data_IF_236472107607
#
_entry.id   IF_236472107607
#
_cell.length_a   1.000
_cell.length_b   1.000
_cell.length_c   1.000
_cell.angle_alpha   90.00
_cell.angle_beta   90.00
_cell.angle_gamma   90.00
#
_symmetry.space_group_name_H-M   'P 1'
#
loop_
_entity.id
_entity.type
_entity.pdbx_description
1 polymer ?
#
# COMPACT_ATOMS: atom_id res chain seq x y z
N UNK A 1 -60.43 -12.91 -6.20
CA UNK A 1 -60.32 -11.77 -6.05
C UNK A 1 -59.21 -11.36 -4.19
N UNK A 2 -58.09 -11.37 -4.31
CA UNK A 2 -57.49 -11.54 -3.36
C UNK A 2 -56.37 -9.98 -3.29
N UNK A 3 -56.48 -9.48 -2.28
CA UNK A 3 -55.61 -7.89 -2.53
C UNK A 3 -54.49 -8.37 -1.59
N UNK A 4 -53.66 -8.16 -2.21
CA UNK A 4 -52.06 -8.36 -1.89
C UNK A 4 -51.65 -6.59 -1.35
N UNK A 5 -51.17 -6.46 -0.35
CA UNK A 5 -50.88 -5.56 0.46
C UNK A 5 -49.57 -5.03 -0.03
N UNK A 6 -49.12 -3.75 -0.36
CA UNK A 6 -47.86 -3.21 -0.80
C UNK A 6 -46.92 -3.42 0.56
N UNK A 7 -45.99 -3.57 0.28
CA UNK A 7 -45.02 -4.08 1.92
C UNK A 7 -43.53 -3.18 1.51
N UNK A 8 -43.57 -1.26 1.74
CA UNK A 8 -42.83 -0.58 1.26
C UNK A 8 -42.24 -0.77 2.53
N UNK A 9 -40.63 -1.13 2.45
CA UNK A 9 -39.96 -1.40 3.89
C UNK A 9 -39.24 0.23 3.96
N UNK A 10 -39.64 0.61 5.05
CA UNK A 10 -39.30 1.51 5.69
C UNK A 10 -37.36 1.40 6.24
N UNK A 11 -36.91 2.32 5.28
CA UNK A 11 -35.35 2.07 6.01
C UNK A 11 -35.49 2.84 7.00
N UNK A 12 -35.44 2.40 8.52
CA UNK A 12 -35.51 3.09 10.00
C UNK A 12 -34.58 3.89 9.52
N UNK A 13 -34.74 5.32 10.67
CA UNK A 13 -34.05 5.92 11.02
C UNK A 13 -32.75 5.53 11.62
N UNK A 14 -32.64 4.64 12.36
CA UNK A 14 -31.60 4.06 13.59
C UNK A 14 -30.35 3.71 12.41
N UNK A 15 -30.41 3.37 11.22
CA UNK A 15 -29.67 2.95 10.25
C UNK A 15 -28.95 3.95 9.65
N UNK A 16 -29.26 4.97 9.39
CA UNK A 16 -28.64 5.93 9.37
C UNK A 16 -27.69 6.90 10.26
N UNK A 17 -28.42 6.70 11.28
CA UNK A 17 -27.88 7.59 12.23
C UNK A 17 -26.20 6.04 12.93
N UNK A 18 -26.65 4.90 12.80
CA UNK A 18 -25.19 3.91 13.20
C UNK A 18 -23.88 4.42 11.92
N UNK A 19 -24.11 4.80 10.35
CA UNK A 19 -23.46 5.56 9.80
C UNK A 19 -22.67 6.94 10.00
N UNK A 20 -23.35 7.81 10.16
CA UNK A 20 -22.96 9.28 10.60
C UNK A 20 -21.95 8.64 11.67
N UNK A 21 -22.60 8.07 13.39
CA UNK A 21 -21.26 7.90 14.44
C UNK A 21 -20.16 7.70 13.91
N UNK A 22 -20.21 6.27 13.29
CA UNK A 22 -19.07 5.44 12.82
C UNK A 22 -18.48 6.41 11.49
N UNK A 23 -18.66 7.64 10.63
CA UNK A 23 -17.70 8.31 10.24
C UNK A 23 -17.40 9.62 11.39
N UNK A 24 -17.94 9.86 11.75
CA UNK A 24 -17.66 10.71 13.14
C UNK A 24 -16.77 9.76 14.29
N UNK A 25 -16.28 9.16 14.68
CA UNK A 25 -15.71 8.34 15.12
C UNK A 25 -14.49 7.62 14.64
N UNK A 26 -14.72 7.59 13.19
CA UNK A 26 -13.26 7.64 12.40
C UNK A 26 -12.77 8.85 12.29
N UNK A 27 -13.05 9.87 12.04
CA UNK A 27 -13.02 11.32 11.86
C UNK A 27 -11.81 11.90 13.69
N UNK A 28 -12.31 10.86 14.00
CA UNK A 28 -11.54 11.42 15.85
C UNK A 28 -10.44 10.60 16.02
N UNK A 29 -10.06 9.55 15.34
CA UNK A 29 -9.10 8.48 15.70
C UNK A 29 -8.02 8.56 14.35
N UNK A 30 -7.80 9.89 13.89
CA UNK A 30 -6.74 9.99 12.75
C UNK A 30 -5.44 11.46 13.52
N UNK A 31 -5.64 11.62 14.86
CA UNK A 31 -4.50 12.34 15.37
C UNK A 31 -3.65 11.17 16.30
N UNK A 32 -2.48 10.26 16.12
CA UNK A 32 -2.25 10.10 16.64
C UNK A 32 -0.56 10.11 16.26
N UNK A 33 -0.34 11.98 16.04
CA UNK A 33 1.20 12.10 15.67
C UNK A 33 2.14 11.78 16.84
N UNK A 34 3.03 11.20 16.71
CA UNK A 34 3.88 11.24 18.02
C UNK A 34 3.81 12.22 18.59
N UNK A 35 3.59 12.55 20.10
CA UNK A 35 3.89 13.37 21.30
C UNK A 35 4.51 14.07 21.38
N UNK A 36 6.39 14.06 20.31
CA UNK A 36 6.39 15.60 20.11
C UNK A 36 7.74 14.65 19.06
N UNK A 37 7.59 16.00 17.99
CA UNK A 37 8.65 15.85 16.91
C UNK A 37 10.09 15.56 17.73
N UNK A 38 11.03 14.69 17.74
CA UNK A 38 12.45 14.32 17.81
C UNK A 38 13.28 15.46 17.44
N UNK A 39 13.35 16.41 18.93
CA UNK A 39 14.06 17.04 18.23
C UNK A 39 15.31 17.16 17.85
N UNK A 40 15.65 17.39 16.39
CA UNK A 40 16.92 17.60 15.93
C UNK A 40 17.86 19.05 15.46
N UNK A 41 17.30 19.48 16.30
CA UNK A 41 17.82 21.11 16.85
C UNK A 41 19.31 20.82 17.41
N UNK A 42 19.34 19.96 17.37
CA UNK A 42 20.70 20.01 18.02
C UNK A 42 22.03 19.83 17.08
N UNK A 43 21.21 18.57 16.36
CA UNK A 43 21.67 18.30 14.54
C UNK A 43 22.31 19.12 13.85
N UNK A 44 21.29 20.11 13.76
CA UNK A 44 21.99 21.19 12.91
C UNK A 44 22.98 22.31 14.17
N UNK A 45 22.99 22.55 15.35
CA UNK A 45 24.18 22.77 16.51
C UNK A 45 25.55 22.35 16.00
N UNK A 46 25.56 20.92 15.52
CA UNK A 46 27.12 20.71 14.85
C UNK A 46 27.48 21.02 14.10
N UNK A 47 27.09 21.87 13.33
CA UNK A 47 27.81 22.85 11.96
C UNK A 47 27.99 23.92 12.62
N UNK A 48 29.08 24.09 13.22
CA UNK A 48 29.99 25.41 13.51
C UNK A 48 30.21 25.91 12.34
N UNK A 49 29.89 27.47 12.41
CA UNK A 49 30.75 28.56 11.50
C UNK A 49 30.74 28.35 10.03
N UNK A 50 29.89 29.26 9.34
CA UNK A 50 29.56 29.97 8.14
C UNK A 50 28.37 30.59 7.52
N UNK A 51 27.69 31.48 7.53
CA UNK A 51 26.61 31.42 6.78
C UNK A 51 26.05 30.41 6.35
N UNK A 52 24.39 30.76 6.27
CA UNK A 52 23.91 29.82 5.22
C UNK A 52 24.16 29.66 3.86
N UNK A 53 25.32 29.16 3.36
CA UNK A 53 25.50 29.10 2.01
C UNK A 53 25.10 27.74 0.99
N UNK A 54 25.35 26.72 1.80
CA UNK A 54 24.43 25.92 1.15
C UNK A 54 22.91 25.55 1.55
N UNK A 55 22.03 25.55 0.71
CA UNK A 55 20.84 24.89 1.06
C UNK A 55 21.08 23.54 0.25
N UNK A 56 20.20 22.71 1.50
CA UNK A 56 19.90 21.23 0.83
C UNK A 56 18.27 21.49 -0.02
N UNK A 57 18.35 20.92 -0.78
CA UNK A 57 17.35 20.57 -2.27
C UNK A 57 16.40 19.32 -2.16
N UNK A 58 15.29 19.42 -2.11
CA UNK A 58 14.11 17.97 -1.87
C UNK A 58 13.59 18.09 -3.32
N UNK A 59 13.62 17.35 -3.93
CA UNK A 59 12.59 16.89 -5.47
C UNK A 59 11.55 16.04 -5.29
N UNK A 60 11.22 16.57 -5.16
CA UNK A 60 9.14 15.48 -5.62
C UNK A 60 8.95 15.22 -7.05
N UNK A 61 9.04 14.15 -7.17
CA UNK A 61 8.77 13.83 -8.82
C UNK A 61 7.15 13.75 -9.56
N UNK A 62 6.91 14.92 -9.65
CA UNK A 62 5.25 14.65 -10.16
C UNK A 62 4.64 15.45 -9.11
N UNK A 63 3.20 15.65 -9.76
CA UNK A 63 2.34 16.53 -9.24
C UNK A 63 1.01 15.54 -8.33
N UNK A 64 1.28 14.39 -8.41
CA UNK A 64 0.41 13.05 -7.77
C UNK A 64 0.61 12.91 -6.50
N UNK A 65 -0.77 12.83 -5.37
CA UNK A 65 -0.48 12.80 -4.14
C UNK A 65 0.15 14.01 -3.51
N UNK A 66 -0.57 15.44 -3.67
CA UNK A 66 0.01 16.41 -3.27
C UNK A 66 -0.25 16.93 -2.24
N UNK A 67 -0.44 16.17 -1.28
CA UNK A 67 -0.59 15.99 0.30
C UNK A 67 0.91 15.73 0.84
N UNK A 68 1.24 15.27 0.04
CA UNK A 68 3.43 14.63 0.54
C UNK A 68 3.76 15.47 0.50
N UNK A 69 4.26 16.42 -0.46
CA UNK A 69 4.61 17.64 -0.80
C UNK A 69 4.16 18.70 -0.25
N UNK A 70 2.76 19.28 -0.07
CA UNK A 70 2.30 20.11 1.17
C UNK A 70 2.78 19.62 2.41
N UNK A 71 1.91 18.74 3.15
CA UNK A 71 2.76 18.83 4.52
C UNK A 71 4.23 18.39 4.86
N UNK A 72 4.73 18.66 3.68
CA UNK A 72 6.60 18.15 4.08
C UNK A 72 6.56 19.53 3.40
N UNK A 73 6.29 21.04 2.93
CA UNK A 73 6.81 22.08 3.01
C UNK A 73 6.18 23.12 4.25
N UNK A 74 4.86 22.54 4.73
CA UNK A 74 4.36 23.09 5.41
C UNK A 74 5.17 22.63 6.78
N UNK A 75 5.73 21.49 7.26
CA UNK A 75 6.60 21.14 8.27
C UNK A 75 8.15 21.92 8.35
N UNK A 76 8.56 22.09 7.00
CA UNK A 76 10.19 22.40 6.54
C UNK A 76 9.89 24.32 7.05
N UNK A 77 8.80 24.89 7.11
CA UNK A 77 8.64 26.29 7.58
C UNK A 77 9.46 26.97 8.07
N UNK A 78 9.83 26.30 9.32
CA UNK A 78 10.70 26.74 10.14
C UNK A 78 12.64 26.37 9.62
N UNK A 79 12.76 25.80 8.11
CA UNK A 79 14.02 25.35 8.25
C UNK A 79 14.36 25.92 6.71
N UNK A 80 13.98 27.15 6.72
CA UNK A 80 14.71 28.36 4.96
C UNK A 80 15.81 27.40 4.59
N UNK A 81 16.97 26.66 5.05
CA UNK A 81 18.07 25.86 4.61
C UNK A 81 17.36 24.90 3.82
N UNK A 82 16.03 24.54 3.46
CA UNK A 82 15.56 22.85 3.02
C UNK A 82 14.92 23.72 1.87
N UNK A 83 14.86 23.62 0.63
CA UNK A 83 14.32 24.25 -0.49
C UNK A 83 13.62 23.13 -1.00
N UNK A 84 12.19 22.89 -1.47
CA UNK A 84 10.94 21.55 -1.40
C UNK A 84 10.70 22.35 -2.87
N UNK A 85 10.82 21.78 -4.07
CA UNK A 85 10.47 21.66 -5.51
C UNK A 85 9.60 20.77 -5.84
N UNK A 86 8.95 20.76 -6.90
CA UNK A 86 7.76 19.64 -7.09
C UNK A 86 7.94 19.97 -9.18
N UNK A 87 8.54 18.92 -9.52
CA UNK A 87 8.70 18.88 -10.97
C UNK A 87 8.04 18.16 -12.01
N UNK A 88 7.47 17.97 -12.94
CA UNK A 88 6.44 17.26 -13.95
C UNK A 88 7.74 15.90 -14.34
N UNK A 89 7.17 14.69 -14.35
CA UNK A 89 7.76 13.55 -14.54
C UNK A 89 9.03 13.60 -15.57
N UNK A 90 8.26 14.11 -16.43
CA UNK A 90 9.58 14.10 -18.01
C UNK A 90 10.48 14.92 -18.03
N UNK A 91 10.33 15.94 -16.70
CA UNK A 91 11.70 17.48 -16.43
C UNK A 91 12.68 16.65 -15.63
N UNK A 92 12.24 15.65 -14.90
CA UNK A 92 13.13 15.00 -13.57
C UNK A 92 14.29 14.93 -14.32
N UNK A 93 14.75 14.27 -15.37
CA UNK A 93 15.85 14.14 -15.87
C UNK A 93 17.04 15.25 -16.30
N UNK A 94 16.32 16.26 -16.49
CA UNK A 94 17.38 17.37 -17.09
C UNK A 94 17.56 18.45 -15.98
N UNK A 95 16.98 18.26 -14.57
CA UNK A 95 17.35 19.12 -13.09
C UNK A 95 17.80 18.05 -12.06
N UNK A 96 17.64 16.68 -12.22
CA UNK A 96 18.37 16.23 -10.85
C UNK A 96 19.29 16.26 -10.48
N UNK A 97 20.22 16.55 -11.47
CA UNK A 97 21.74 17.22 -11.23
C UNK A 97 21.81 18.17 -9.82
N UNK A 98 20.76 19.17 -9.95
CA UNK A 98 20.82 20.00 -8.52
C UNK A 98 20.26 19.75 -7.42
N UNK A 99 19.82 18.69 -6.91
CA UNK A 99 18.95 18.13 -6.32
C UNK A 99 19.74 17.11 -5.19
N UNK A 100 19.93 17.06 -4.02
CA UNK A 100 20.49 16.17 -2.90
C UNK A 100 19.71 15.04 -2.42
N UNK A 101 18.23 15.39 -2.73
CA UNK A 101 17.17 14.01 -1.94
C UNK A 101 16.32 13.93 -2.85
N UNK A 102 15.94 13.07 -3.47
CA UNK A 102 14.35 12.44 -4.49
C UNK A 102 13.67 12.04 -4.27
N UNK A 103 12.21 12.62 -3.64
CA UNK A 103 11.00 11.66 -3.07
C UNK A 103 10.40 11.34 -4.84
N UNK A 104 10.77 9.98 -4.97
CA UNK A 104 10.34 9.64 -6.09
C UNK A 104 8.64 9.07 -5.85
N UNK A 105 8.10 9.50 -6.78
CA UNK A 105 6.18 8.99 -6.46
C UNK A 105 6.02 7.90 -7.93
N UNK A 106 6.12 8.16 -9.15
CA UNK A 106 5.18 7.26 -9.85
C UNK A 106 6.51 7.66 -11.15
N UNK A 107 7.71 7.29 -11.09
CA UNK A 107 8.61 7.82 -11.95
C UNK A 107 9.50 6.40 -11.57
N UNK A 108 9.97 5.69 -12.78
CA UNK A 108 11.64 4.95 -12.71
C UNK A 108 12.82 5.89 -13.01
N UNK A 109 13.14 5.64 -11.77
CA UNK A 109 14.40 5.99 -12.08
C UNK A 109 15.39 5.54 -11.95
N UNK A 110 16.28 5.06 -13.60
CA UNK A 110 17.08 4.07 -14.27
C UNK A 110 18.43 4.38 -13.91
N UNK A 111 19.25 3.46 -14.54
CA UNK A 111 20.96 3.78 -14.17
C UNK A 111 21.06 5.40 -14.77
N UNK A 112 20.60 5.69 -16.21
CA UNK A 112 20.64 6.91 -16.97
C UNK A 112 20.34 8.42 -16.47
N UNK A 113 19.05 8.12 -15.59
CA UNK A 113 18.76 9.63 -14.35
C UNK A 113 19.62 9.50 -13.31
N UNK A 114 20.09 8.43 -13.33
CA UNK A 114 21.14 8.24 -11.80
C UNK A 114 22.37 8.83 -11.94
N UNK A 115 23.36 8.71 -13.28
CA UNK A 115 24.20 8.94 -13.99
C UNK A 115 24.00 10.38 -13.69
N UNK A 116 23.16 11.17 -14.05
CA UNK A 116 22.74 12.70 -13.84
C UNK A 116 22.96 13.07 -12.34
N UNK A 117 22.25 12.71 -11.76
CA UNK A 117 22.47 12.71 -10.08
C UNK A 117 23.68 12.91 -9.06
N UNK A 118 24.54 13.99 -9.61
CA UNK A 118 25.76 14.20 -8.87
C UNK A 118 25.71 14.77 -8.04
N UNK A 119 25.02 15.37 -7.36
CA UNK A 119 24.69 15.76 -5.76
C UNK A 119 23.92 14.68 -4.96
N UNK A 120 23.42 14.10 -5.31
CA UNK A 120 22.58 13.08 -4.67
C UNK A 120 22.81 12.19 -3.55
N UNK A 121 22.58 12.37 -2.70
CA UNK A 121 22.25 11.76 -1.61
C UNK A 121 21.40 10.63 -1.19
N UNK A 122 20.08 10.70 -1.13
CA UNK A 122 19.18 9.88 -1.39
C UNK A 122 18.32 9.79 -1.80
N UNK A 123 17.44 8.82 -2.73
CA UNK A 123 16.79 8.51 -3.19
C UNK A 123 15.65 8.06 -2.58
N UNK A 124 14.68 8.65 -2.09
CA UNK A 124 13.54 8.09 -1.49
C UNK A 124 11.98 7.41 -1.73
N UNK A 125 11.69 6.57 -2.46
CA UNK A 125 10.73 5.76 -2.73
C UNK A 125 9.35 6.30 -1.94
N UNK A 126 8.64 6.94 -2.42
CA UNK A 126 7.26 7.40 -1.71
C UNK A 126 6.16 6.43 -1.86
N UNK A 127 6.66 4.84 -1.22
CA UNK A 127 6.28 3.85 -1.50
C UNK A 127 6.68 2.62 -1.04
N UNK A 128 6.25 1.51 -0.99
CA UNK A 128 6.66 -0.16 -0.30
C UNK A 128 7.47 -0.52 -1.42
N UNK A 129 7.46 -0.58 -2.34
CA UNK A 129 7.86 -1.21 -3.90
C UNK A 129 9.41 -0.30 -3.66
N UNK A 130 10.38 -1.44 -4.63
CA UNK A 130 11.83 -0.23 -5.18
C UNK A 130 11.86 -0.69 -6.15
N UNK A 131 10.69 -1.12 -7.55
CA UNK A 131 11.32 -1.93 -8.55
C UNK A 131 11.34 -0.58 -9.74
N UNK A 132 10.49 0.57 -9.45
CA UNK A 132 11.16 1.87 -10.28
C UNK A 132 12.48 2.39 -9.44
N UNK A 133 13.49 2.28 -9.08
CA UNK A 133 14.51 2.62 -8.66
C UNK A 133 15.86 1.51 -9.32
N UNK A 134 16.63 1.66 -9.53
CA UNK A 134 18.38 0.75 -10.13
C UNK A 134 18.76 1.17 -9.03
N UNK A 135 18.83 0.27 -7.98
CA UNK A 135 19.22 0.21 -6.28
C UNK A 135 20.57 -0.09 -7.07
N UNK A 136 21.25 -0.73 -8.01
CA UNK A 136 22.42 -1.08 -8.18
C UNK A 136 23.16 -0.22 -8.99
N UNK A 137 22.66 0.69 -9.87
CA UNK A 137 23.70 1.83 -9.73
C UNK A 137 23.29 2.78 -9.22
N UNK A 138 22.51 3.37 -8.10
CA UNK A 138 22.10 4.20 -6.83
C UNK A 138 23.92 3.65 -5.87
N UNK A 139 23.74 2.60 -5.65
CA UNK A 139 24.46 1.99 -4.83
C UNK A 139 25.96 2.07 -5.60
N UNK A 140 26.54 2.27 -7.02
CA UNK A 140 27.89 2.09 -7.54
C UNK A 140 27.88 3.81 -7.21
N UNK A 141 26.90 4.38 -7.17
CA UNK A 141 27.27 6.37 -6.63
C UNK A 141 27.24 6.34 -5.68
N UNK A 142 27.10 5.59 -4.74
CA UNK A 142 26.77 6.14 -3.17
C UNK A 142 25.67 6.70 -2.75
N UNK A 143 24.53 6.56 -3.98
CA UNK A 143 23.45 7.03 -2.97
C UNK A 143 22.60 6.33 -2.47
N UNK A 144 21.86 6.49 -1.54
CA UNK A 144 21.20 5.52 -0.22
C UNK A 144 19.93 5.49 -0.81
N UNK A 145 19.39 4.57 -0.82
CA UNK A 145 17.77 4.15 -1.40
C UNK A 145 16.84 3.63 -0.41
N UNK A 146 15.92 4.28 0.32
CA UNK A 146 14.79 4.26 1.32
C UNK A 146 13.81 4.31 0.41
N UNK A 147 12.71 3.05 1.28
CA UNK A 147 11.50 3.33 1.29
C UNK A 147 10.42 3.54 2.26
N UNK A 148 8.99 3.79 2.30
CA UNK A 148 8.25 3.89 3.71
C UNK A 148 7.62 2.43 3.77
N UNK A 149 8.28 1.74 4.89
CA UNK A 149 7.37 0.87 5.15
C UNK A 149 5.97 0.09 5.13
N UNK A 150 5.42 -1.07 4.28
CA UNK A 150 3.91 -0.82 4.46
C UNK A 150 3.37 -1.23 5.68
N UNK A 151 3.84 -1.59 6.83
CA UNK A 151 3.89 -2.16 8.34
C UNK A 151 3.76 -0.60 9.55
N UNK A 152 4.47 0.45 8.75
CA UNK A 152 4.57 1.47 9.47
C UNK A 152 3.40 3.08 9.03
N UNK A 153 2.37 2.65 7.72
CA UNK A 153 1.50 3.57 7.17
C UNK A 153 0.42 2.67 7.34
N UNK A 154 -0.86 3.29 6.70
CA UNK A 154 -2.39 2.36 6.46
C UNK A 154 -2.50 2.06 4.96
N UNK A 155 -1.10 2.28 4.15
CA UNK A 155 -1.31 1.55 2.89
C UNK A 155 -1.11 -0.15 3.32
N UNK A 156 -1.02 -1.16 4.05
CA UNK A 156 -1.52 -2.35 4.21
C UNK A 156 -2.45 -2.30 4.12
N UNK A 157 -3.18 -1.68 4.97
CA UNK A 157 -4.52 -1.84 5.34
C UNK A 157 -5.88 -1.26 3.94
N UNK A 158 -5.20 -0.43 3.52
CA UNK A 158 -5.86 -0.04 2.68
C UNK A 158 -5.50 -0.95 0.99
N UNK A 159 -5.05 -1.77 0.84
CA UNK A 159 -4.68 -2.63 0.00
C UNK A 159 -4.88 -4.01 0.59
N UNK A 160 -5.14 -4.08 1.24
CA UNK A 160 -5.89 -5.27 1.95
C UNK A 160 -7.13 -5.06 2.12
N UNK A 161 -8.18 -4.02 2.12
CA UNK A 161 -9.34 -3.37 1.86
C UNK A 161 -9.86 -4.06 0.27
N UNK A 162 -8.81 -3.70 -0.70
CA UNK A 162 -8.44 -3.40 -1.83
C UNK A 162 -9.22 -4.94 -2.13
N UNK A 163 -8.39 -5.46 -1.78
CA UNK A 163 -7.97 -7.28 -2.11
C UNK A 163 -8.99 -7.82 -1.86
N UNK A 164 -10.11 -7.57 -0.30
CA UNK A 164 -11.36 -8.45 -0.28
C UNK A 164 -12.53 -7.96 -1.19
N UNK A 165 -12.50 -6.48 -1.62
CA UNK A 165 -13.32 -5.88 -2.44
C UNK A 165 -12.81 -7.00 -3.38
N UNK A 166 -12.33 -6.86 -4.20
CA UNK A 166 -12.27 -7.52 -5.49
C UNK A 166 -12.56 -8.75 -5.39
N UNK A 167 -12.09 -9.66 -4.16
CA UNK A 167 -12.38 -11.10 -4.26
C UNK A 167 -13.77 -11.52 -4.15
N UNK A 168 -14.75 -10.63 -3.17
CA UNK A 168 -15.81 -10.75 -3.07
C UNK A 168 -16.18 -10.11 -4.55
N UNK A 169 -16.31 -9.07 -5.49
CA UNK A 169 -16.48 -8.56 -6.47
C UNK A 169 -16.45 -10.04 -7.68
N UNK A 170 -15.16 -10.67 -7.86
CA UNK A 170 -15.35 -11.69 -8.61
C UNK A 170 -16.32 -12.92 -8.12
N UNK A 171 -16.63 -13.30 -6.16
CA UNK A 171 -17.59 -14.26 -6.32
C UNK A 171 -19.12 -14.07 -6.79
N UNK A 172 -19.18 -12.54 -6.53
CA UNK A 172 -20.29 -12.26 -6.94
C UNK A 172 -20.74 -11.54 -8.34
N UNK A 173 -19.81 -11.82 -9.13
CA UNK A 173 -19.62 -11.59 -10.72
C UNK A 173 -20.05 -9.98 -10.84
N UNK A 174 -19.64 -9.30 -10.38
CA UNK A 174 -19.84 -7.44 -9.90
C UNK A 174 -20.46 -7.20 -11.36
N UNK A 175 -19.55 -7.63 -12.65
CA UNK A 175 -20.07 -7.16 -13.58
C UNK A 175 -21.10 -7.61 -14.38
N UNK A 176 -21.15 -8.77 -14.42
CA UNK A 176 -22.58 -9.64 -14.61
C UNK A 176 -23.71 -8.70 -13.72
N UNK A 177 -23.43 -8.74 -12.48
CA UNK A 177 -24.53 -8.13 -11.48
C UNK A 177 -24.96 -7.02 -11.63
N UNK A 178 -24.38 -6.05 -12.52
CA UNK A 178 -24.68 -4.48 -12.73
C UNK A 178 -25.57 -4.43 -13.83
N UNK A 179 -25.06 -5.82 -14.99
CA UNK A 179 -25.75 -5.76 -16.04
C UNK A 179 -27.63 -6.13 -16.03
N UNK A 180 -27.57 -6.86 -15.05
CA UNK A 180 -28.39 -7.48 -14.66
C UNK A 180 -29.52 -6.37 -13.97
N UNK A 181 -28.95 -5.54 -12.82
CA UNK A 181 -30.03 -4.34 -12.19
C UNK A 181 -30.08 -3.38 -13.20
N UNK A 182 -29.69 -3.48 -14.12
CA UNK A 182 -29.99 -2.42 -15.59
C UNK A 182 -31.14 -2.82 -16.24
N UNK A 183 -31.40 -4.63 -16.26
CA UNK A 183 -31.92 -4.71 -17.25
C UNK A 183 -33.36 -5.34 -16.36
N UNK A 184 -32.99 -5.02 -15.20
CA UNK A 184 -34.26 -5.40 -13.68
C UNK A 184 -34.30 -7.29 -14.20
N UNK A 185 -33.11 -7.79 -14.06
CA UNK A 185 -32.94 -9.50 -14.28
C UNK A 185 -33.14 -9.57 -12.77
N UNK A 186 -34.16 -10.21 -11.73
CA UNK A 186 -34.14 -10.85 -10.65
C UNK A 186 -33.34 -11.86 -10.53
N UNK A 187 -32.68 -12.19 -9.66
CA UNK A 187 -31.81 -13.17 -9.15
C UNK A 187 -30.65 -14.13 -10.20
N UNK A 188 -30.24 -13.12 -10.83
CA UNK A 188 -28.90 -13.32 -11.94
C UNK A 188 -28.50 -12.63 -11.46
N UNK A 189 -26.77 -12.43 -11.78
CA UNK A 189 -26.25 -13.83 -11.82
C UNK A 189 -26.42 -14.69 -10.54
N UNK A 190 -25.87 -15.86 -10.58
CA UNK A 190 -25.62 -16.78 -9.23
C UNK A 190 -24.59 -16.42 -9.35
N UNK A 191 -24.04 -15.65 -8.00
CA UNK A 191 -22.74 -15.97 -7.79
C UNK A 191 -22.71 -17.10 -6.39
N UNK A 192 -21.06 -16.81 -6.07
CA UNK A 192 -20.67 -18.22 -5.04
C UNK A 192 -20.25 -17.15 -3.47
N UNK A 193 -20.99 -17.74 -2.27
CA UNK A 193 -20.72 -17.43 -1.19
C UNK A 193 -19.25 -17.70 -0.33
N UNK A 194 -18.50 -16.67 -0.17
CA UNK A 194 -16.82 -16.84 0.35
C UNK A 194 -17.02 -17.71 1.89
N UNK A 195 -18.15 -17.75 2.66
CA UNK A 195 -17.71 -18.12 3.79
C UNK A 195 -17.55 -20.29 3.53
N UNK A 196 -16.67 -20.82 4.16
CA UNK A 196 -16.20 -21.64 4.30
C UNK A 196 -15.52 -22.19 2.87
N UNK A 197 -14.63 -20.83 2.23
CA UNK A 197 -13.87 -21.28 1.37
C UNK A 197 -12.65 -21.22 1.72
N UNK A 198 -11.78 -21.65 1.11
CA UNK A 198 -9.79 -22.17 1.19
C UNK A 198 -9.21 -20.55 0.23
N UNK A 199 -8.64 -20.08 0.78
CA UNK A 199 -7.86 -18.70 0.48
C UNK A 199 -6.31 -19.07 0.69
N UNK A 200 -5.74 -18.88 -0.29
CA UNK A 200 -4.42 -18.90 -0.36
C UNK A 200 -3.66 -17.61 -0.73
N UNK A 201 -3.18 -16.92 0.74
CA UNK A 201 -2.45 -16.07 0.63
C UNK A 201 -0.99 -15.92 0.03
N UNK A 202 -0.56 -15.60 -1.27
CA UNK A 202 0.87 -15.86 -1.68
C UNK A 202 1.92 -14.62 -1.17
N UNK A 203 3.04 -14.96 -0.06
CA UNK A 203 3.57 -13.54 0.37
C UNK A 203 3.18 -13.26 1.31
N UNK A 204 2.93 -14.13 2.82
CA UNK A 204 2.39 -13.55 4.28
C UNK A 204 3.58 -11.88 4.80
N UNK A 205 3.34 -10.86 4.39
CA UNK A 205 3.88 -9.89 4.97
C UNK A 205 2.70 -8.45 5.58
N UNK A 206 3.40 -7.43 5.20
CA UNK A 206 2.42 -6.53 6.38
C UNK A 206 1.00 -6.82 5.24
N UNK A 207 0.57 -6.78 4.21
CA UNK A 207 -0.57 -6.81 3.33
C UNK A 207 -1.06 -8.13 3.94
N UNK A 208 -0.72 -8.88 3.23
CA UNK A 208 -0.93 -11.09 3.71
C UNK A 208 -1.15 -11.13 5.45
N UNK A 209 -0.50 -10.36 5.99
CA UNK A 209 -1.15 -10.41 7.66
C UNK A 209 -2.85 -9.45 8.04
N UNK A 210 -3.12 -8.26 7.19
CA UNK A 210 -4.05 -7.06 7.44
C UNK A 210 -4.96 -8.35 6.65
N UNK A 211 -5.27 -8.88 5.32
CA UNK A 211 -5.87 -9.44 4.52
C UNK A 211 -6.55 -10.67 5.58
N UNK A 212 -5.32 -11.70 6.39
CA UNK A 212 -6.10 -12.59 6.85
C UNK A 212 -6.99 -12.43 8.24
N UNK A 213 -6.29 -11.28 8.87
CA UNK A 213 -7.05 -10.11 9.98
C UNK A 213 -8.63 -10.29 9.59
N UNK A 214 -8.89 -9.52 8.57
CA UNK A 214 -10.47 -9.22 8.00
C UNK A 214 -10.99 -10.49 6.81
N UNK A 215 -10.28 -11.33 6.52
CA UNK A 215 -10.96 -12.74 6.39
C UNK A 215 -11.25 -13.72 7.32
N UNK A 216 -10.58 -13.89 8.00
CA UNK A 216 -11.01 -14.63 9.17
C UNK A 216 -12.23 -14.87 9.79
N UNK A 217 -12.86 -13.57 10.16
CA UNK A 217 -14.78 -13.41 10.60
C UNK A 217 -15.35 -13.90 9.19
N UNK A 218 -14.85 -14.29 8.06
CA UNK A 218 -16.17 -14.57 6.84
C UNK A 218 -15.73 -16.52 7.08
N UNK A 219 -15.70 -16.92 7.90
CA UNK A 219 -15.49 -18.11 8.19
C UNK A 219 -14.70 -19.11 7.24
N UNK A 220 -13.72 -18.19 6.94
CA UNK A 220 -12.74 -19.08 5.66
C UNK A 220 -11.85 -19.72 6.34
N UNK A 221 -10.91 -20.77 5.66
CA UNK A 221 -9.45 -21.06 5.66
C UNK A 221 -8.46 -20.65 5.04
N UNK A 222 -7.78 -20.57 5.91
CA UNK A 222 -5.90 -19.56 4.94
C UNK A 222 -5.11 -20.47 5.30
N UNK A 223 -4.27 -20.47 3.99
CA UNK A 223 -3.07 -20.62 3.16
C UNK A 223 -2.04 -19.75 3.32
N UNK A 224 -1.01 -19.79 4.04
CA UNK A 224 0.26 -18.78 3.09
C UNK A 224 1.09 -19.29 3.09
N UNK A 225 1.60 -18.57 2.19
CA UNK A 225 3.15 -19.08 1.77
C UNK A 225 4.23 -17.67 2.40
N UNK A 226 5.75 -17.89 3.01
CA UNK A 226 6.33 -16.66 3.26
C UNK A 226 7.91 -17.38 2.98
N UNK A 227 8.63 -17.03 2.51
CA UNK A 227 10.03 -17.40 2.31
C UNK A 227 10.65 -17.53 3.70
N UNK A 228 10.77 -16.86 4.80
CA UNK A 228 11.17 -17.23 5.85
C UNK A 228 9.40 -16.96 6.89
N UNK A 229 9.28 -17.73 7.97
CA UNK A 229 8.40 -18.09 9.51
C UNK A 229 9.37 -17.57 10.42
N UNK A 230 10.71 -17.63 10.74
CA UNK A 230 11.13 -17.50 11.65
C UNK A 230 11.63 -15.97 12.00
N UNK A 231 11.25 -15.53 13.29
CA UNK A 231 11.48 -15.04 14.32
C UNK A 231 10.69 -13.90 14.17
N UNK A 232 10.83 -13.09 15.75
CA UNK A 232 10.62 -11.95 16.00
C UNK A 232 9.59 -10.59 16.04
N UNK A 233 8.65 -10.64 14.55
CA UNK A 233 8.14 -9.35 14.24
C UNK A 233 7.04 -8.83 14.36
N UNK A 234 5.82 -9.95 15.44
CA UNK A 234 4.87 -9.20 15.08
C UNK A 234 3.95 -10.72 16.58
N UNK A 235 3.65 -9.82 17.45
CA UNK A 235 2.86 -10.81 18.56
C UNK A 235 2.42 -12.19 17.94
N UNK A 236 2.20 -12.67 19.46
CA UNK A 236 1.38 -14.14 19.68
C UNK A 236 0.01 -14.52 19.01
N UNK A 237 -0.93 -13.19 18.55
CA UNK A 237 -1.73 -13.42 17.71
C UNK A 237 -1.45 -13.69 15.97
N UNK A 238 -0.61 -14.20 15.42
CA UNK A 238 -0.48 -14.56 13.80
C UNK A 238 -0.84 -16.52 14.24
N UNK A 239 -0.44 -16.80 15.18
CA UNK A 239 -0.96 -18.80 15.38
C UNK A 239 -2.59 -18.76 14.68
N UNK A 240 -3.76 -17.62 15.34
CA UNK A 240 -4.80 -18.26 14.62
C UNK A 240 -5.17 -17.49 13.20
N UNK A 241 -4.44 -16.96 12.51
CA UNK A 241 -4.48 -16.30 11.08
C UNK A 241 -4.39 -17.26 10.41
N UNK A 242 -3.76 -18.49 10.28
CA UNK A 242 -3.11 -18.88 9.46
C UNK A 242 -3.80 -20.43 9.51
N UNK A 243 -4.42 -21.75 8.94
CA UNK A 243 -4.39 -22.78 8.72
C UNK A 243 -3.12 -23.51 8.61
N UNK A 244 -2.83 -23.35 7.42
CA UNK A 244 -1.65 -23.86 6.28
C UNK A 244 -0.74 -22.57 6.22
N UNK A 245 0.95 -23.39 7.50
CA UNK A 245 2.00 -22.03 6.99
C UNK A 245 2.97 -22.98 5.79
N UNK A 246 3.41 -22.28 4.49
CA UNK A 246 4.58 -22.94 4.25
C UNK A 246 5.42 -22.39 2.93
N UNK A 247 6.76 -22.94 3.04
CA UNK A 247 7.42 -22.01 1.96
C UNK A 247 7.25 -21.56 0.39
N UNK A 248 7.46 -20.74 -0.12
CA UNK A 248 7.21 -20.63 -1.52
C UNK A 248 7.95 -22.08 -2.61
N UNK A 249 7.88 -22.69 -1.97
CA UNK A 249 8.00 -23.81 -2.90
C UNK A 249 7.54 -24.81 -3.28
N UNK A 250 6.20 -24.47 -2.07
CA UNK A 250 4.78 -25.35 -2.38
C UNK A 250 3.81 -25.07 -2.42
N UNK A 251 3.53 -23.14 -3.51
CA UNK A 251 2.97 -22.98 -3.97
C UNK A 251 2.04 -23.48 -4.71
N UNK A 252 2.76 -24.28 -5.55
CA UNK A 252 1.62 -24.45 -6.58
C UNK A 252 0.86 -26.22 -5.46
N UNK A 253 1.47 -26.67 -4.82
CA UNK A 253 0.34 -27.39 -4.23
C UNK A 253 -0.50 -26.83 -3.25
N UNK A 254 -0.37 -25.76 -2.32
CA UNK A 254 -1.01 -25.11 -1.99
C UNK A 254 -2.22 -24.38 -3.09
N UNK A 255 -1.84 -24.18 -4.05
CA UNK A 255 -2.59 -23.38 -4.82
C UNK A 255 -4.09 -24.43 -5.66
N UNK A 256 -3.79 -25.61 -5.33
CA UNK A 256 -4.59 -26.71 -5.92
C UNK A 256 -6.06 -26.95 -4.74
N UNK A 257 -5.26 -26.82 -3.39
CA UNK A 257 -6.34 -26.60 -2.05
C UNK A 257 -7.36 -25.50 -1.95
N UNK A 258 -6.81 -24.12 -2.73
CA UNK A 258 -7.66 -23.15 -2.39
C UNK A 258 -8.47 -22.96 -3.56
N UNK A 259 -9.40 -22.06 -2.71
CA UNK A 259 -10.29 -21.63 -4.24
C UNK A 259 -10.35 -20.23 -4.57
N UNK A 260 -9.51 -19.52 -4.19
CA UNK A 260 -8.93 -18.62 -3.67
C UNK A 260 -7.98 -17.83 -3.50
N UNK A 261 -6.75 -17.36 -4.24
CA UNK A 261 -5.24 -17.24 -4.61
C UNK A 261 -5.03 -15.60 -4.51
N UNK A 262 -4.90 -15.09 -3.35
CA UNK A 262 -4.22 -13.42 -3.17
C UNK A 262 -2.99 -13.41 -3.63
N UNK A 263 -2.12 -12.75 -4.37
CA UNK A 263 -0.99 -12.33 -4.81
C UNK A 263 -0.09 -11.06 -3.72
N UNK A 264 0.56 -11.29 -2.94
CA UNK A 264 1.01 -10.06 -2.13
C UNK A 264 2.52 -10.44 -2.17
N UNK A 265 3.12 -10.58 -2.94
CA UNK A 265 4.37 -10.96 -2.86
C UNK A 265 5.27 -9.37 -3.74
N UNK A 266 6.33 -8.79 -3.45
CA UNK A 266 6.93 -8.22 -4.32
C UNK A 266 7.55 -8.37 -5.13
N UNK A 267 7.63 -7.58 -5.97
CA UNK A 267 8.37 -7.89 -7.55
C UNK A 267 9.80 -7.88 -7.97
N UNK A 268 9.99 -9.08 -8.25
CA UNK A 268 11.52 -9.14 -8.43
C UNK A 268 11.84 -10.34 -9.30
N UNK A 269 13.08 -10.64 -9.82
CA UNK A 269 13.34 -11.66 -11.07
C UNK A 269 12.76 -13.22 -10.58
N UNK A 270 12.96 -13.09 -8.90
CA UNK A 270 12.61 -14.75 -8.71
C UNK A 270 10.97 -14.76 -9.29
N UNK A 271 9.94 -13.56 -8.42
CA UNK A 271 8.31 -14.07 -9.08
C UNK A 271 7.84 -13.40 -10.41
N UNK A 272 8.69 -12.81 -11.29
CA UNK A 272 9.19 -12.49 -12.38
C UNK A 272 8.12 -13.91 -13.47
N UNK A 273 9.71 -14.83 -13.09
CA UNK A 273 9.49 -16.20 -13.91
C UNK A 273 8.57 -17.17 -13.00
N UNK A 274 7.96 -16.69 -12.03
CA UNK A 274 6.92 -17.09 -11.53
C UNK A 274 5.63 -17.92 -12.85
N UNK A 275 5.10 -19.24 -13.03
CA UNK A 275 4.01 -19.73 -13.73
C UNK A 275 2.85 -18.41 -13.32
N UNK A 276 2.84 -17.85 -12.48
CA UNK A 276 1.55 -16.87 -11.82
C UNK A 276 1.46 -15.50 -12.79
N UNK A 277 2.83 -15.01 -13.02
CA UNK A 277 3.02 -14.08 -14.17
C UNK A 277 2.04 -14.00 -15.73
N UNK A 278 1.66 -15.69 -16.28
CA UNK A 278 1.37 -15.73 -17.60
C UNK A 278 -0.36 -15.98 -16.89
N UNK A 279 -0.37 -15.97 -15.50
CA UNK A 279 -2.03 -16.00 -15.49
C UNK A 279 -2.31 -14.15 -15.23
N UNK A 280 -1.67 -13.45 -14.97
CA UNK A 280 -1.57 -12.11 -14.91
C UNK A 280 -2.28 -10.98 -15.94
#
# INVERSE_FOLDING_TARGET
>A
MAGARSAATRLTHSSLFLLSRAAAAAATRRTNLPSSPRDYSKMASSVGGNGYSDVTRVLFCGHYWPASTIYTKEYLQNYPFIQVDEVGLEHVPDVIQNYHICVVKNKCIDSDIIAKATKMKIIMQYGVGLEGVDINAATEQKIKVARIPGSTTGNAIACAEMAIYLTLGVLRKQKEMDTAVIQKDLGLPVGETIFGKTILILGFGAIGMEIAKRLRPFGVKILATKRNWSSNTVSCDLDGLVDKKSGPEDMYELAREADIVITCMTLNNESVNSSLCSFI
#
